data_IF_021513690022
#
_entry.id   IF_021513690022
#
_cell.length_a   1.000
_cell.length_b   1.000
_cell.length_c   1.000
_cell.angle_alpha   90.00
_cell.angle_beta   90.00
_cell.angle_gamma   90.00
#
_symmetry.space_group_name_H-M   'P 1'
#
loop_
_entity.id
_entity.type
_entity.pdbx_description
1 polymer ?
#
# COMPACT_ATOMS: atom_id res chain seq x y z
N UNK A 1 18.36 4.85 82.36
CA UNK A 1 18.68 4.14 81.31
C UNK A 1 17.70 4.35 80.34
N UNK A 2 17.12 5.22 79.71
CA UNK A 2 16.31 5.41 78.54
C UNK A 2 16.56 5.73 77.09
N UNK A 3 17.93 5.89 76.77
CA UNK A 3 18.22 7.10 75.69
C UNK A 3 18.46 6.00 74.04
N UNK A 4 18.63 4.61 74.50
CA UNK A 4 19.17 3.67 73.53
C UNK A 4 18.17 3.09 72.22
N UNK A 5 17.41 2.82 73.24
CA UNK A 5 15.82 2.21 72.89
C UNK A 5 15.04 3.50 71.63
N UNK A 6 15.11 4.32 71.84
CA UNK A 6 14.86 5.51 71.11
C UNK A 6 15.58 6.07 69.94
N UNK A 7 17.37 5.81 70.09
CA UNK A 7 17.66 5.72 69.04
C UNK A 7 17.81 4.45 68.14
N UNK A 8 17.47 3.32 68.60
CA UNK A 8 17.20 2.34 67.55
C UNK A 8 16.04 2.22 67.16
N UNK A 9 15.06 2.57 67.84
CA UNK A 9 13.53 2.65 66.75
C UNK A 9 13.67 4.39 65.79
N UNK A 10 14.14 5.03 66.09
CA UNK A 10 14.72 6.30 65.20
C UNK A 10 15.64 5.38 63.70
N UNK A 11 15.96 5.00 63.76
CA UNK A 11 17.21 4.04 63.01
C UNK A 11 16.08 3.17 62.32
N UNK A 12 15.39 2.50 62.54
CA UNK A 12 14.21 1.52 62.16
C UNK A 12 13.22 1.93 61.64
N UNK A 13 12.64 3.03 61.90
CA UNK A 13 11.70 4.45 61.09
C UNK A 13 12.00 4.99 60.12
N UNK A 14 13.55 5.14 60.24
CA UNK A 14 14.34 6.14 59.01
C UNK A 14 14.27 4.80 57.75
N UNK A 15 15.00 4.03 58.10
CA UNK A 15 15.31 2.70 56.65
C UNK A 15 13.48 2.23 56.06
N UNK A 16 12.53 2.31 56.79
CA UNK A 16 11.61 2.26 56.72
C UNK A 16 10.82 3.15 55.42
N UNK A 17 11.15 4.51 55.76
CA UNK A 17 10.43 5.68 55.07
C UNK A 17 12.16 5.37 54.12
N UNK A 18 12.72 4.95 53.73
CA UNK A 18 13.95 4.94 52.58
C UNK A 18 13.50 4.08 51.64
N UNK A 19 12.83 2.91 52.11
CA UNK A 19 12.29 1.80 51.94
C UNK A 19 11.06 2.33 50.94
N UNK A 20 10.08 2.61 51.51
CA UNK A 20 8.99 3.64 51.05
C UNK A 20 8.78 4.37 49.81
N UNK A 21 9.97 5.48 49.89
CA UNK A 21 10.79 6.21 49.03
C UNK A 21 11.09 5.67 48.12
N UNK A 22 12.13 4.25 48.07
CA UNK A 22 12.18 3.90 46.43
C UNK A 22 11.32 2.74 45.99
N UNK A 23 10.07 2.80 46.67
CA UNK A 23 8.83 1.79 46.46
C UNK A 23 8.22 2.68 45.42
N UNK A 24 7.81 3.99 46.09
CA UNK A 24 6.95 5.00 45.35
C UNK A 24 8.39 5.74 43.74
N UNK A 25 9.47 5.24 44.37
CA UNK A 25 10.25 5.68 42.97
C UNK A 25 10.08 4.83 41.97
N UNK A 26 10.16 3.54 42.35
CA UNK A 26 10.09 2.36 41.30
C UNK A 26 8.82 2.48 40.77
N UNK A 27 7.56 2.62 41.35
CA UNK A 27 6.29 2.76 40.84
C UNK A 27 6.20 3.43 39.99
N UNK A 28 6.26 4.74 40.09
CA UNK A 28 6.55 6.26 39.04
C UNK A 28 7.33 5.57 37.80
N UNK A 29 8.43 4.96 38.00
CA UNK A 29 9.44 4.48 36.77
C UNK A 29 8.42 3.41 36.07
N UNK A 30 8.08 2.60 37.05
CA UNK A 30 7.26 1.59 36.04
C UNK A 30 6.25 2.45 35.25
N UNK A 31 5.20 3.16 36.02
CA UNK A 31 4.29 3.77 35.34
C UNK A 31 5.07 4.90 34.10
N UNK A 32 5.63 5.65 34.34
CA UNK A 32 6.51 6.08 33.16
C UNK A 32 6.78 5.38 31.63
N UNK A 33 7.50 3.78 32.20
CA UNK A 33 7.74 2.98 30.79
C UNK A 33 6.60 2.11 30.20
N UNK A 34 5.26 2.22 31.05
CA UNK A 34 4.49 1.77 30.27
C UNK A 34 3.88 3.12 29.61
N UNK A 35 3.75 4.11 30.08
CA UNK A 35 3.63 5.19 29.22
C UNK A 35 4.10 5.01 28.00
N UNK A 36 5.47 5.13 28.24
CA UNK A 36 6.23 5.35 26.70
C UNK A 36 6.09 3.98 25.74
N UNK A 37 5.96 2.66 26.93
CA UNK A 37 5.32 1.85 25.79
C UNK A 37 4.30 1.62 25.08
N UNK A 38 2.75 1.93 25.46
CA UNK A 38 2.14 2.46 25.01
C UNK A 38 2.09 3.48 23.80
N UNK A 39 2.96 4.47 23.96
CA UNK A 39 3.40 5.50 22.94
C UNK A 39 3.95 4.97 21.55
N UNK A 40 5.06 4.22 21.65
CA UNK A 40 5.79 3.34 21.26
C UNK A 40 4.80 2.09 20.39
N UNK A 41 3.88 1.20 21.18
CA UNK A 41 3.11 0.66 20.43
C UNK A 41 1.84 1.29 18.88
N UNK A 42 1.60 2.40 19.71
CA UNK A 42 0.75 3.39 18.58
C UNK A 42 1.27 3.62 17.73
N UNK A 43 2.64 4.25 17.75
CA UNK A 43 3.56 4.78 16.38
C UNK A 43 3.48 3.79 15.48
N UNK A 44 3.90 2.30 16.19
CA UNK A 44 4.38 1.36 14.99
C UNK A 44 3.26 0.52 14.29
N UNK A 45 2.28 0.53 14.93
CA UNK A 45 0.53 -0.01 14.52
C UNK A 45 0.17 1.40 13.31
N UNK A 46 0.51 2.29 13.45
CA UNK A 46 0.18 3.71 12.37
C UNK A 46 0.70 3.55 11.59
N UNK A 47 2.54 3.46 11.54
CA UNK A 47 3.65 3.12 10.62
C UNK A 47 2.78 1.79 9.77
N UNK A 48 2.63 0.71 10.56
CA UNK A 48 2.55 -0.54 9.68
C UNK A 48 1.18 -0.18 8.76
N UNK A 49 0.23 0.43 9.31
CA UNK A 49 -1.07 0.79 8.62
C UNK A 49 -0.92 1.34 7.89
N UNK A 50 -0.05 2.70 7.58
CA UNK A 50 -0.03 3.31 6.86
C UNK A 50 0.70 2.73 5.55
N UNK A 51 2.09 2.38 5.80
CA UNK A 51 2.81 1.74 4.87
C UNK A 51 2.20 0.52 3.85
N UNK A 52 0.96 -0.19 4.67
CA UNK A 52 0.35 -1.20 4.30
C UNK A 52 -0.98 -0.35 2.89
N UNK A 53 -1.38 0.88 3.60
CA UNK A 53 -2.49 1.05 2.62
C UNK A 53 -1.51 1.64 1.24
N UNK A 54 -0.10 2.36 1.67
CA UNK A 54 0.18 2.93 0.69
C UNK A 54 0.79 1.63 -0.38
N UNK A 55 1.48 0.67 0.10
CA UNK A 55 1.60 -0.35 -1.02
C UNK A 55 0.28 -0.96 -1.45
N UNK A 56 -0.83 -0.84 -0.76
CA UNK A 56 -2.40 -1.27 -1.38
C UNK A 56 -2.26 -0.32 -2.79
N UNK A 57 -2.40 1.15 -2.66
CA UNK A 57 -2.68 1.95 -3.75
C UNK A 57 -1.76 2.10 -4.69
N UNK A 58 -0.67 1.69 -4.63
CA UNK A 58 0.62 1.64 -5.54
C UNK A 58 -0.24 0.32 -6.19
N UNK A 59 -0.51 -0.61 -6.05
CA UNK A 59 -0.73 -2.19 -6.70
C UNK A 59 -1.95 -1.86 -7.28
N UNK A 60 -3.20 -1.22 -6.85
CA UNK A 60 -4.08 -0.64 -7.42
C UNK A 60 -3.93 0.24 -8.75
N UNK A 61 -3.34 0.85 -8.43
CA UNK A 61 -2.90 2.20 -9.52
C UNK A 61 -1.92 0.89 -10.98
N UNK A 62 -0.93 -0.23 -10.36
CA UNK A 62 -0.16 -0.84 -11.33
C UNK A 62 -1.22 -1.66 -12.04
N UNK A 63 -2.21 -2.04 -11.29
CA UNK A 63 -3.60 -2.70 -11.70
C UNK A 63 -4.22 -2.10 -13.09
N UNK A 64 -4.34 -0.69 -12.47
CA UNK A 64 -5.71 -0.10 -13.56
C UNK A 64 -4.29 0.49 -15.00
N UNK A 65 -3.08 0.39 -14.72
CA UNK A 65 -2.53 0.99 -15.76
C UNK A 65 -2.45 -0.47 -16.56
N UNK A 66 -2.14 -2.13 -16.10
CA UNK A 66 -2.24 -2.95 -17.21
C UNK A 66 -3.38 -3.21 -17.84
N UNK A 67 -4.81 -2.61 -16.64
CA UNK A 67 -6.31 -3.03 -17.24
C UNK A 67 -6.49 -1.70 -18.56
N UNK A 68 -6.04 -0.88 -18.60
CA UNK A 68 -5.96 0.59 -19.48
C UNK A 68 -5.18 -0.24 -20.84
N UNK A 69 -4.03 -0.55 -21.03
CA UNK A 69 -3.54 -0.65 -21.87
C UNK A 69 -3.76 -1.99 -22.44
N UNK A 70 -4.37 -3.17 -21.77
CA UNK A 70 -4.83 -4.58 -22.47
C UNK A 70 -6.13 -3.73 -23.16
N UNK A 71 -7.19 -3.02 -22.72
CA UNK A 71 -8.07 -2.41 -22.88
C UNK A 71 -7.61 -1.26 -24.71
N UNK A 72 -6.51 -0.58 -24.26
CA UNK A 72 -6.12 -0.21 -26.01
C UNK A 72 -5.98 -0.87 -26.79
N UNK A 73 -5.01 -2.03 -26.59
CA UNK A 73 -4.65 -2.69 -27.35
C UNK A 73 -6.20 -3.65 -27.93
N UNK A 74 -6.58 -4.16 -27.08
CA UNK A 74 -8.12 -4.47 -27.79
C UNK A 74 -9.20 -3.62 -28.48
N UNK A 75 -8.84 -2.60 -28.50
CA UNK A 75 -9.90 -1.28 -29.34
C UNK A 75 -8.91 -1.14 -30.79
N UNK A 76 -7.49 -1.01 -30.76
CA UNK A 76 -6.63 -1.39 -31.73
C UNK A 76 -7.04 -2.61 -32.87
N UNK A 77 -7.17 -3.74 -31.92
CA UNK A 77 -7.10 -4.90 -32.80
C UNK A 77 -8.89 -5.31 -33.67
N UNK A 78 -9.48 -4.63 -32.26
CA UNK A 78 -11.10 -4.32 -33.51
C UNK A 78 -11.33 -4.05 -34.61
N UNK A 79 -10.72 -2.51 -34.28
CA UNK A 79 -10.36 -1.47 -35.22
C UNK A 79 -9.74 -1.76 -36.57
N UNK A 80 -8.81 -2.51 -36.46
CA UNK A 80 -7.97 -3.18 -37.30
C UNK A 80 -9.17 -3.97 -38.09
N UNK A 81 -9.96 -5.03 -37.51
CA UNK A 81 -10.74 -6.09 -37.93
C UNK A 81 -11.76 -5.09 -39.03
N UNK A 82 -12.43 -4.20 -38.03
CA UNK A 82 -13.58 -3.52 -38.77
C UNK A 82 -12.62 -2.67 -40.08
N UNK A 83 -11.93 -2.12 -39.99
CA UNK A 83 -10.75 -1.57 -41.18
C UNK A 83 -10.53 -2.89 -42.61
N UNK A 84 -10.24 -3.46 -42.03
CA UNK A 84 -10.06 -4.75 -43.02
C UNK A 84 -11.10 -5.62 -43.84
N UNK A 85 -12.08 -5.32 -43.14
CA UNK A 85 -13.66 -5.83 -43.50
C UNK A 85 -14.22 -4.87 -44.49
N UNK A 86 -13.85 -3.26 -44.21
CA UNK A 86 -14.51 -2.19 -45.62
C UNK A 86 -13.19 -2.46 -46.34
N UNK A 87 -12.17 -2.36 -46.19
CA UNK A 87 -11.21 -2.76 -47.40
C UNK A 87 -11.07 -3.92 -48.24
N UNK A 88 -11.88 -4.84 -47.54
CA UNK A 88 -11.88 -6.19 -48.66
C UNK A 88 -13.76 -5.85 -48.98
N UNK A 89 -14.21 -4.95 -48.41
CA UNK A 89 -16.17 -4.70 -49.01
C UNK A 89 -15.52 -3.70 -50.72
N UNK A 90 -14.69 -2.82 -50.30
CA UNK A 90 -14.44 -2.07 -51.30
C UNK A 90 -13.45 -2.34 -52.19
N UNK A 91 -12.04 -3.17 -52.22
CA UNK A 91 -12.07 -4.72 -53.24
C UNK A 91 -12.68 -4.75 -53.98
N UNK A 92 -13.69 -5.53 -53.16
CA UNK A 92 -14.55 -6.67 -53.89
C UNK A 92 -15.73 -5.63 -54.94
N UNK A 93 -15.90 -4.51 -54.57
CA UNK A 93 -17.05 -3.68 -55.21
C UNK A 93 -16.37 -3.30 -56.59
N UNK A 94 -14.89 -2.90 -56.24
CA UNK A 94 -14.22 -2.01 -57.59
C UNK A 94 -13.77 -3.12 -58.51
N UNK A 95 -13.47 -4.46 -58.19
CA UNK A 95 -13.60 -5.36 -59.03
C UNK A 95 -14.35 -5.99 -59.65
N UNK A 96 -15.73 -6.25 -59.47
CA UNK A 96 -16.81 -6.26 -60.18
C UNK A 96 -17.11 -4.74 -61.00
N UNK A 97 -17.02 -3.59 -60.74
CA UNK A 97 -16.83 -2.73 -61.48
C UNK A 97 -16.19 -2.62 -62.52
N UNK A 98 -14.31 -2.88 -62.42
CA UNK A 98 -13.28 -2.96 -63.41
C UNK A 98 -13.95 -3.76 -64.08
N UNK A 99 -14.21 -5.12 -64.16
CA UNK A 99 -14.79 -6.56 -64.31
C UNK A 99 -15.62 -6.17 -65.61
N UNK A 100 -16.80 -5.57 -65.45
CA UNK A 100 -17.78 -4.79 -65.97
C UNK A 100 -17.08 -3.60 -67.45
N UNK A 101 -15.99 -3.03 -67.06
CA UNK A 101 -15.20 -2.65 -67.97
C UNK A 101 -14.73 -3.45 -68.96
N UNK A 102 -14.04 -4.68 -68.51
CA UNK A 102 -13.22 -5.60 -69.12
C UNK A 102 -11.52 -4.80 -68.52
N UNK A 103 -11.28 -4.34 -67.38
CA UNK A 103 -10.67 -4.38 -66.90
C UNK A 103 -10.07 -4.78 -65.62
N UNK A 104 -9.23 -5.05 -65.06
CA UNK A 104 -8.39 -5.87 -63.48
C UNK A 104 -7.75 -4.95 -62.78
N UNK A 105 -7.68 -5.21 -61.43
CA UNK A 105 -6.88 -4.81 -60.31
C UNK A 105 -5.72 -5.25 -60.58
N UNK A 106 -4.31 -4.68 -60.70
CA UNK A 106 -3.24 -5.22 -60.42
C UNK A 106 -2.74 -5.02 -58.81
N UNK A 107 -2.74 -6.42 -58.67
CA UNK A 107 -2.38 -6.82 -57.36
C UNK A 107 -1.00 -7.27 -57.50
N UNK A 108 0.07 -6.12 -56.19
CA UNK A 108 1.35 -6.19 -56.51
C UNK A 108 1.69 -7.88 -55.64
N UNK A 109 2.23 -8.39 -56.08
CA UNK A 109 2.81 -9.49 -55.79
C UNK A 109 4.40 -9.14 -54.34
N UNK A 110 3.69 -9.85 -53.08
CA UNK A 110 5.08 -9.72 -51.91
C UNK A 110 5.40 -10.95 -51.60
#
# INVERSE_FOLDING_TARGET
>A
MFGTERRSKNKLVQGERDRIKKDEEMTGRIAELESIRKVVLRAEFECATQSSSAKGMKLRELRQQRENQLALQALTLVRRAALSTLMQQEEEQYSRELRQRGLVIYQQRV
#
